data_IF_470833942066
#
_entry.id   IF_470833942066
#
_cell.length_a   1.000
_cell.length_b   1.000
_cell.length_c   1.000
_cell.angle_alpha   90.00
_cell.angle_beta   90.00
_cell.angle_gamma   90.00
#
_symmetry.space_group_name_H-M   'P 1'
#
loop_
_entity.id
_entity.type
_entity.pdbx_description
1 polymer ?
#
# COMPACT_ATOMS: atom_id res chain seq x y z
N UNK A 1 10.79 53.20 -36.04
CA UNK A 1 11.42 53.61 -34.84
C UNK A 1 10.49 53.60 -34.07
N UNK A 2 10.96 52.98 -32.85
CA UNK A 2 12.17 52.29 -32.25
C UNK A 2 12.31 50.90 -31.85
N UNK A 3 13.06 50.39 -31.83
CA UNK A 3 14.39 49.37 -31.37
C UNK A 3 14.96 50.16 -30.27
N UNK A 4 14.47 49.17 -29.01
CA UNK A 4 15.80 48.91 -27.96
C UNK A 4 15.92 47.40 -27.38
N UNK A 5 16.97 46.76 -27.12
CA UNK A 5 17.35 45.63 -26.98
C UNK A 5 17.87 45.74 -25.25
N UNK A 6 18.21 44.85 -24.62
CA UNK A 6 19.20 44.73 -23.46
C UNK A 6 18.49 44.75 -22.27
N UNK A 7 18.03 43.37 -21.81
CA UNK A 7 19.15 42.35 -20.89
C UNK A 7 19.43 42.93 -19.29
N UNK A 8 20.13 41.79 -18.74
CA UNK A 8 19.20 41.13 -18.10
C UNK A 8 19.53 40.96 -16.29
N UNK A 9 18.14 40.11 -15.54
CA UNK A 9 18.89 40.20 -14.36
C UNK A 9 19.12 38.92 -13.86
N UNK A 10 20.43 38.73 -13.72
CA UNK A 10 21.16 37.76 -13.19
C UNK A 10 21.11 37.59 -12.22
N UNK A 11 20.16 36.37 -10.95
CA UNK A 11 19.95 36.03 -9.72
C UNK A 11 20.68 34.68 -9.75
N UNK A 12 22.09 35.15 -9.34
CA UNK A 12 22.93 33.52 -9.39
C UNK A 12 22.58 33.39 -8.21
N UNK A 13 23.06 31.88 -8.32
CA UNK A 13 22.85 30.33 -7.75
C UNK A 13 23.11 30.39 -6.16
N UNK A 14 22.49 30.02 -5.60
CA UNK A 14 23.16 29.06 -4.20
C UNK A 14 22.26 27.41 -4.33
N UNK A 15 23.03 26.87 -5.19
CA UNK A 15 24.15 25.77 -4.65
C UNK A 15 23.26 24.92 -3.60
N UNK A 16 22.48 24.10 -4.05
CA UNK A 16 21.68 23.08 -3.61
C UNK A 16 21.48 21.98 -4.37
N UNK A 17 22.64 21.12 -4.91
CA UNK A 17 22.83 19.89 -5.02
C UNK A 17 21.63 18.56 -4.61
N UNK A 18 20.32 19.28 -4.15
CA UNK A 18 19.12 18.48 -3.88
C UNK A 18 18.89 18.06 -5.34
N UNK A 19 19.96 16.35 -6.16
CA UNK A 19 18.75 15.88 -6.86
C UNK A 19 17.76 14.86 -5.83
N UNK A 20 16.52 15.57 -5.65
CA UNK A 20 15.90 14.59 -5.47
C UNK A 20 15.52 13.90 -7.15
N UNK A 21 14.91 12.55 -6.48
CA UNK A 21 14.94 11.58 -7.56
C UNK A 21 13.52 11.97 -7.99
N UNK A 22 13.49 12.18 -9.07
CA UNK A 22 11.76 12.23 -9.70
C UNK A 22 11.34 11.13 -9.76
N UNK A 23 10.10 11.57 -8.83
CA UNK A 23 9.53 10.81 -7.87
C UNK A 23 8.23 11.11 -9.45
N UNK A 24 7.75 10.30 -10.65
CA UNK A 24 6.30 10.84 -11.04
C UNK A 24 5.27 10.00 -10.30
N UNK A 25 4.86 11.63 -9.54
CA UNK A 25 3.45 11.71 -8.71
C UNK A 25 2.09 12.16 -9.27
N UNK A 26 1.45 10.71 -9.72
CA UNK A 26 -0.05 11.14 -10.38
C UNK A 26 -0.38 12.35 -9.35
N UNK A 27 -1.54 12.62 -9.92
CA UNK A 27 -1.90 14.29 -9.08
C UNK A 27 -2.81 13.39 -8.75
N UNK A 28 -3.21 11.58 -8.01
CA UNK A 28 -3.97 11.43 -6.89
C UNK A 28 -3.73 11.35 -5.75
N UNK A 29 -2.38 11.39 -5.30
CA UNK A 29 -1.20 11.25 -4.24
C UNK A 29 -1.57 11.99 -3.37
N UNK A 30 -2.44 13.07 -3.04
CA UNK A 30 -2.54 14.12 -2.72
C UNK A 30 -3.10 14.16 -0.99
N UNK A 31 -1.66 13.24 -0.45
CA UNK A 31 -2.30 12.67 1.08
C UNK A 31 -0.43 12.62 1.44
N UNK A 32 0.38 13.26 1.07
CA UNK A 32 1.44 13.24 1.85
C UNK A 32 2.28 12.33 2.52
N UNK A 33 2.31 10.86 2.14
CA UNK A 33 2.87 9.75 2.83
C UNK A 33 2.98 9.09 1.59
N UNK A 34 4.77 8.56 1.73
CA UNK A 34 5.14 7.84 0.38
C UNK A 34 4.76 6.62 0.36
N UNK A 35 3.53 5.60 -0.01
CA UNK A 35 2.76 4.32 -0.21
C UNK A 35 4.17 3.51 -0.96
N UNK A 36 4.98 3.09 -0.72
CA UNK A 36 5.54 2.27 -1.24
C UNK A 36 4.63 0.63 -2.12
N UNK A 37 4.94 0.43 -3.34
CA UNK A 37 4.77 -0.92 -4.10
C UNK A 37 5.38 -1.99 -2.97
N UNK A 38 5.09 -3.28 -2.61
CA UNK A 38 5.64 -4.56 -1.83
C UNK A 38 6.78 -4.68 -2.71
N UNK A 39 7.15 -4.44 -4.00
CA UNK A 39 8.19 -4.55 -5.53
C UNK A 39 9.13 -3.43 -5.34
N UNK A 40 8.85 -2.52 -5.01
CA UNK A 40 10.10 -1.27 -4.49
C UNK A 40 10.35 -0.98 -3.41
N UNK A 41 10.52 -2.04 -2.39
CA UNK A 41 11.00 -1.76 -1.29
C UNK A 41 12.11 -2.85 -0.76
N UNK A 42 13.28 -2.46 -0.55
CA UNK A 42 14.66 -3.21 -0.51
C UNK A 42 14.29 -4.86 0.46
N UNK A 43 13.44 -4.14 1.61
CA UNK A 43 13.00 -5.19 2.74
C UNK A 43 11.90 -5.52 2.90
N UNK A 44 10.94 -6.76 2.38
CA UNK A 44 9.64 -6.91 2.06
C UNK A 44 8.70 -7.24 3.47
N UNK A 45 7.70 -6.90 3.68
CA UNK A 45 7.19 -7.05 5.08
C UNK A 45 6.87 -8.00 5.14
N UNK A 46 6.92 -8.60 6.34
CA UNK A 46 6.39 -10.33 6.45
C UNK A 46 5.61 -9.90 7.87
N UNK A 47 4.74 -11.60 7.51
CA UNK A 47 3.83 -11.61 8.31
C UNK A 47 4.55 -12.06 10.14
N UNK A 48 4.33 -11.23 10.77
CA UNK A 48 4.75 -11.69 12.09
C UNK A 48 3.29 -12.60 13.21
N UNK A 49 1.96 -11.87 13.07
CA UNK A 49 0.85 -12.45 12.68
C UNK A 49 -0.35 -12.73 11.73
N UNK A 50 -0.50 -13.60 11.36
CA UNK A 50 -1.42 -13.84 10.13
C UNK A 50 -2.45 -14.39 10.96
N UNK A 51 -3.32 -14.63 11.53
CA UNK A 51 -4.81 -15.21 12.11
C UNK A 51 -5.40 -15.52 10.72
N UNK A 52 -5.55 -17.21 10.45
CA UNK A 52 -6.57 -17.05 9.36
C UNK A 52 -8.00 -16.37 9.73
N UNK A 53 -8.76 -16.05 8.76
CA UNK A 53 -10.00 -15.31 8.79
C UNK A 53 -11.36 -16.27 9.21
N UNK A 54 -12.30 -16.29 10.39
CA UNK A 54 -12.75 -17.02 10.60
C UNK A 54 -13.90 -17.23 9.56
N UNK A 55 -14.06 -18.51 9.36
CA UNK A 55 -14.99 -19.34 7.88
C UNK A 55 -16.66 -18.72 8.75
N UNK A 56 -17.21 -18.02 7.93
CA UNK A 56 -18.43 -17.57 8.43
C UNK A 56 -19.17 -19.04 8.18
N UNK A 57 -19.99 -19.20 9.55
CA UNK A 57 -21.01 -20.32 9.68
C UNK A 57 -22.20 -20.75 8.33
N UNK A 58 -22.63 -19.11 8.08
CA UNK A 58 -23.70 -19.34 6.96
C UNK A 58 -22.43 -19.97 5.51
N UNK A 59 -21.30 -19.42 5.65
CA UNK A 59 -20.95 -20.25 4.01
C UNK A 59 -20.71 -21.94 4.64
N UNK A 60 -20.71 -22.26 5.65
CA UNK A 60 -20.27 -23.52 6.43
C UNK A 60 -21.18 -24.48 6.46
N UNK A 61 -22.90 -23.79 6.03
CA UNK A 61 -23.95 -24.42 5.97
C UNK A 61 -24.31 -24.78 4.85
N UNK A 62 -23.36 -23.89 3.90
CA UNK A 62 -24.05 -23.79 2.17
C UNK A 62 -22.67 -24.73 1.75
N UNK A 63 -21.74 -24.80 2.15
CA UNK A 63 -20.54 -25.09 1.47
C UNK A 63 -19.79 -24.73 0.57
N UNK A 64 -19.48 -23.29 0.87
CA UNK A 64 -19.33 -22.47 -0.16
C UNK A 64 -17.87 -22.47 0.03
N UNK A 65 -17.42 -22.41 -1.42
CA UNK A 65 -16.02 -22.41 -1.61
C UNK A 65 -15.43 -20.76 -2.36
N UNK A 66 -14.10 -20.37 -2.25
CA UNK A 66 -14.01 -19.70 -3.09
C UNK A 66 -13.04 -18.82 -2.57
N UNK A 67 -12.36 -17.16 -2.54
CA UNK A 67 -11.69 -16.77 -2.10
C UNK A 67 -12.12 -15.29 -2.30
N UNK A 68 -11.17 -14.30 -1.42
CA UNK A 68 -11.25 -12.86 -1.31
C UNK A 68 -9.88 -11.99 -1.33
N UNK A 69 -9.68 -11.56 -2.00
CA UNK A 69 -8.67 -10.36 -2.57
C UNK A 69 -8.88 -9.16 -1.96
N UNK A 70 -7.83 -8.93 -0.68
CA UNK A 70 -7.72 -8.01 -0.27
C UNK A 70 -6.50 -7.13 -0.45
N UNK A 71 -6.57 -6.12 -0.61
CA UNK A 71 -5.08 -5.11 -0.91
C UNK A 71 -5.50 -4.12 0.74
N UNK A 72 -4.35 -4.21 1.41
CA UNK A 72 -4.03 -2.91 2.01
C UNK A 72 -2.58 -1.89 2.33
N UNK A 73 -2.67 -1.65 3.47
CA UNK A 73 -1.30 -0.72 3.50
C UNK A 73 -0.94 -0.98 5.04
N UNK A 74 0.99 -1.67 4.67
CA UNK A 74 1.17 -1.96 6.43
C UNK A 74 1.96 -0.36 6.49
N UNK A 75 2.00 0.02 7.35
CA UNK A 75 2.37 1.21 8.11
C UNK A 75 4.01 0.81 8.34
N UNK A 76 4.31 1.78 9.20
CA UNK A 76 6.28 1.58 9.37
C UNK A 76 6.28 1.04 10.52
N UNK A 77 5.37 0.99 11.29
CA UNK A 77 4.92 0.19 12.93
C UNK A 77 4.48 -0.95 12.09
N UNK A 78 3.95 -1.70 10.97
CA UNK A 78 3.92 -2.70 10.83
C UNK A 78 2.30 -2.91 11.18
N UNK A 79 1.40 -2.13 11.31
CA UNK A 79 0.29 -2.29 11.36
C UNK A 79 -0.65 -2.37 9.86
N UNK A 80 -1.77 -2.70 9.86
CA UNK A 80 -2.42 -2.87 8.57
C UNK A 80 -3.55 -1.88 8.80
N UNK A 81 -3.55 -0.83 8.15
CA UNK A 81 -4.25 0.55 7.59
C UNK A 81 -4.79 0.60 6.37
N UNK A 82 -5.60 0.93 5.82
CA UNK A 82 -6.31 1.17 4.51
C UNK A 82 -6.93 -0.32 3.72
N UNK A 83 -7.72 -1.54 5.03
CA UNK A 83 -7.84 -2.25 4.02
C UNK A 83 -9.12 -2.07 2.97
N UNK A 84 -8.94 -2.76 1.78
CA UNK A 84 -9.97 -2.71 0.76
C UNK A 84 -10.24 -4.41 0.05
N UNK A 85 -11.04 -4.66 -0.33
CA UNK A 85 -11.32 -5.64 -1.18
C UNK A 85 -11.13 -5.46 -2.47
N UNK A 86 -10.70 -6.05 -3.33
CA UNK A 86 -10.56 -5.81 -4.95
C UNK A 86 -11.50 -6.59 -5.58
N UNK A 87 -11.55 -7.94 -4.99
CA UNK A 87 -12.18 -9.02 -5.46
C UNK A 87 -12.69 -10.10 -4.75
N UNK A 88 -13.71 -10.62 -4.62
CA UNK A 88 -14.21 -11.94 -3.99
C UNK A 88 -14.95 -12.56 -4.52
N UNK A 89 -14.81 -14.25 -4.33
CA UNK A 89 -15.74 -15.16 -5.03
C UNK A 89 -17.37 -15.02 -4.75
N UNK A 90 -17.16 -14.81 -3.18
CA UNK A 90 -18.75 -14.07 -2.44
C UNK A 90 -18.65 -13.15 -1.79
N UNK A 91 -19.16 -12.37 -1.59
CA UNK A 91 -19.33 -11.54 -0.43
C UNK A 91 -19.22 -11.71 0.93
N UNK A 92 -20.05 -12.67 0.94
CA UNK A 92 -19.85 -13.21 2.76
C UNK A 92 -18.60 -13.67 3.07
N UNK A 93 -17.30 -13.58 2.55
CA UNK A 93 -15.84 -14.00 2.39
C UNK A 93 -15.82 -12.25 3.05
N UNK A 94 -15.88 -11.65 2.43
CA UNK A 94 -15.32 -10.40 2.51
C UNK A 94 -14.91 -9.51 3.92
N UNK A 95 -16.11 -9.64 4.85
CA UNK A 95 -16.48 -8.93 6.42
C UNK A 95 -15.02 -10.02 6.96
N UNK A 96 -15.51 -11.08 7.13
CA UNK A 96 -14.50 -12.21 7.82
C UNK A 96 -12.42 -11.73 7.41
N UNK A 97 -12.85 -11.52 5.98
CA UNK A 97 -11.45 -11.12 5.17
C UNK A 97 -11.02 -10.06 6.03
N UNK A 98 -11.55 -8.92 5.97
CA UNK A 98 -11.18 -7.12 6.50
C UNK A 98 -11.09 -7.81 8.07
N UNK A 99 -11.59 -8.34 9.10
CA UNK A 99 -11.86 -8.42 10.35
C UNK A 99 -10.53 -8.93 10.44
N UNK A 100 -10.30 -10.41 9.95
CA UNK A 100 -8.90 -10.95 10.10
C UNK A 100 -7.57 -10.13 9.89
N UNK A 101 -7.73 -9.48 8.58
CA UNK A 101 -7.18 -8.58 8.50
C UNK A 101 -6.15 -7.48 9.07
N UNK A 102 -7.18 -6.72 9.57
CA UNK A 102 -7.25 -5.83 10.91
C UNK A 102 -6.48 -6.28 12.02
N UNK A 103 -6.60 -7.34 12.01
CA UNK A 103 -5.78 -8.36 13.66
C UNK A 103 -4.62 -8.62 13.11
N UNK A 104 -4.19 -8.75 12.02
CA UNK A 104 -2.82 -8.97 11.46
C UNK A 104 -2.04 -7.87 12.05
N UNK A 105 -0.57 -8.46 11.69
CA UNK A 105 0.59 -7.83 12.13
C UNK A 105 1.79 -8.07 11.39
N UNK A 106 2.33 -7.14 10.74
CA UNK A 106 3.56 -7.58 9.82
C UNK A 106 4.71 -6.88 10.25
N UNK A 107 6.18 -6.98 9.82
CA UNK A 107 7.05 -6.20 9.75
C UNK A 107 6.78 -4.94 8.88
N UNK A 108 7.60 -4.15 9.34
CA UNK A 108 7.18 -2.86 7.85
C UNK A 108 7.98 -3.35 6.90
N UNK A 109 7.76 -2.66 5.75
CA UNK A 109 8.64 -3.11 4.46
C UNK A 109 9.71 -1.23 4.55
N UNK A 110 11.28 -2.27 4.34
CA UNK A 110 12.41 -1.49 4.22
C UNK A 110 12.43 -0.98 3.32
N UNK A 111 13.42 0.84 3.37
CA UNK A 111 13.45 1.31 1.50
C UNK A 111 14.75 2.27 2.17
N UNK A 112 15.89 1.61 1.52
CA UNK A 112 17.18 2.44 1.95
C UNK A 112 17.30 2.59 3.18
N UNK A 113 17.29 1.88 3.86
CA UNK A 113 17.21 1.39 5.61
C UNK A 113 16.49 2.44 6.54
N UNK A 114 15.19 2.96 5.59
CA UNK A 114 14.35 3.47 6.30
C UNK A 114 13.24 2.67 6.26
N UNK A 115 12.22 2.44 7.43
CA UNK A 115 10.88 1.84 7.60
C UNK A 115 9.44 3.01 6.34
N UNK A 116 8.68 2.08 5.89
CA UNK A 116 8.25 2.87 5.04
C UNK A 116 6.81 1.97 4.38
N UNK A 117 6.21 2.80 4.39
CA UNK A 117 4.14 2.36 4.08
C UNK A 117 4.24 1.36 2.74
N UNK A 118 3.62 0.10 3.00
CA UNK A 118 3.99 -0.85 1.79
C UNK A 118 2.43 -1.29 1.33
N UNK A 119 1.84 -0.63 0.12
CA UNK A 119 0.77 -1.55 -0.35
C UNK A 119 0.74 -2.86 -0.60
N UNK A 120 0.57 -4.02 -0.08
CA UNK A 120 0.15 -4.91 -0.34
C UNK A 120 -0.85 -5.75 -1.12
N UNK A 121 -1.27 -6.97 -1.50
CA UNK A 121 -2.82 -7.35 -2.14
C UNK A 121 -1.97 -9.10 -1.95
N UNK A 122 -3.19 -9.74 -1.41
CA UNK A 122 -3.65 -11.03 -0.56
C UNK A 122 -4.27 -11.26 -1.06
N UNK A 123 -4.25 -12.63 -1.78
CA UNK A 123 -5.48 -13.56 -2.02
C UNK A 123 -5.65 -14.70 -0.82
N UNK A 124 -6.53 -14.46 -0.01
CA UNK A 124 -7.13 -15.55 0.91
C UNK A 124 -8.25 -16.65 0.48
N UNK A 125 -7.29 -17.78 0.48
CA UNK A 125 -8.64 -18.67 -0.35
C UNK A 125 -9.90 -19.42 1.12
N UNK A 126 -10.59 -19.62 0.85
CA UNK A 126 -11.82 -20.39 1.43
C UNK A 126 -12.51 -21.46 0.88
N UNK A 127 -11.51 -22.53 1.52
CA UNK A 127 -12.06 -23.88 1.41
C UNK A 127 -12.73 -24.55 2.58
N UNK A 128 -13.98 -25.02 2.09
CA UNK A 128 -14.77 -26.16 3.05
C UNK A 128 -13.97 -27.33 2.96
N UNK A 129 -13.55 -27.77 4.13
CA UNK A 129 -12.65 -28.58 3.92
C UNK A 129 -13.58 -30.61 3.68
#
# INVERSE_FOLDING_TARGET
>A
MLDLALEPGTGNSLAGDFALPSFDIGAKDLGGLDIFDINAVDTKPQPRKQASPNYPIAAKRQKLEGYALAEFVIDENGNVINIQIKQSSNPIFEKPTIDAIRSWKFTPGEKDGRKVKTRTRIKIPYNFG
#
